data_IF_383768494070
#
_entry.id   IF_383768494070
#
_cell.length_a   1.000
_cell.length_b   1.000
_cell.length_c   1.000
_cell.angle_alpha   90.00
_cell.angle_beta   90.00
_cell.angle_gamma   90.00
#
_symmetry.space_group_name_H-M   'P 1'
#
loop_
_entity.id
_entity.type
_entity.pdbx_description
1 polymer ?
#
# COMPACT_ATOMS: atom_id res chain seq x y z
N UNK A 1 18.59 7.91 8.78
CA UNK A 1 18.34 6.76 7.89
C UNK A 1 19.10 6.48 6.66
N UNK A 2 19.37 7.36 6.43
CA UNK A 2 20.09 6.80 5.02
C UNK A 2 22.02 6.21 5.51
N UNK A 3 22.29 6.62 6.15
CA UNK A 3 23.60 6.07 6.76
C UNK A 3 23.39 4.40 7.64
N UNK A 4 22.49 4.42 8.36
CA UNK A 4 22.02 3.19 8.78
C UNK A 4 21.19 2.51 7.74
N UNK A 5 21.53 1.20 7.20
CA UNK A 5 20.79 0.67 5.92
C UNK A 5 19.31 0.01 6.48
N UNK A 6 18.48 0.85 7.08
CA UNK A 6 16.85 0.47 7.13
C UNK A 6 16.58 0.62 6.09
N UNK A 7 16.02 -0.80 5.24
CA UNK A 7 14.62 -0.49 4.40
C UNK A 7 13.62 -1.05 4.58
N UNK A 8 12.54 -0.24 4.09
CA UNK A 8 11.08 -0.83 3.97
C UNK A 8 10.86 -2.31 3.68
N UNK A 9 9.62 -2.87 4.01
CA UNK A 9 9.09 -3.04 4.95
C UNK A 9 10.37 -3.28 6.34
N UNK A 10 10.33 -2.38 7.58
CA UNK A 10 11.15 -2.28 8.76
C UNK A 10 10.15 -2.79 9.63
N UNK A 11 10.39 -3.96 10.31
CA UNK A 11 9.74 -4.40 11.72
C UNK A 11 9.48 -3.45 12.87
N UNK A 12 8.59 -3.67 13.39
CA UNK A 12 7.80 -2.46 14.80
C UNK A 12 8.89 -2.57 15.37
N UNK A 13 9.56 -3.58 15.87
CA UNK A 13 10.61 -3.72 16.98
C UNK A 13 11.61 -3.17 16.48
N UNK A 14 12.04 -3.05 15.24
CA UNK A 14 13.61 -2.43 15.23
C UNK A 14 12.96 -0.98 14.52
N UNK A 15 12.00 -0.38 14.36
CA UNK A 15 11.67 0.91 14.48
C UNK A 15 11.85 1.57 15.38
N UNK A 16 11.24 0.64 16.55
CA UNK A 16 11.05 1.50 17.73
C UNK A 16 12.77 1.30 18.68
N UNK A 17 13.77 0.19 18.10
CA UNK A 17 14.93 0.47 18.62
C UNK A 17 15.68 1.91 18.36
N UNK A 18 15.61 2.14 16.87
CA UNK A 18 16.20 3.34 15.63
C UNK A 18 15.50 4.47 16.70
N UNK A 19 14.08 4.63 16.66
CA UNK A 19 13.62 5.48 17.93
C UNK A 19 13.74 5.88 19.17
N UNK A 20 14.28 4.87 19.93
CA UNK A 20 14.59 4.85 21.15
C UNK A 20 15.90 5.45 20.86
N UNK A 21 17.08 5.00 20.23
CA UNK A 21 17.96 5.82 20.03
C UNK A 21 18.43 6.98 19.39
N UNK A 22 17.16 7.56 18.61
CA UNK A 22 16.90 8.85 18.07
C UNK A 22 16.77 10.14 19.23
N UNK A 23 15.70 9.40 19.82
CA UNK A 23 14.64 10.02 21.33
C UNK A 23 16.49 10.48 22.17
N UNK A 24 17.41 9.43 22.34
CA UNK A 24 18.16 9.46 23.26
C UNK A 24 19.48 10.93 22.90
N UNK A 25 19.52 10.50 21.66
CA UNK A 25 20.88 11.14 21.01
C UNK A 25 20.35 12.92 20.49
N UNK A 26 18.74 13.16 20.94
CA UNK A 26 18.36 14.60 20.74
C UNK A 26 17.94 14.94 21.84
N UNK A 27 18.45 14.29 22.67
CA UNK A 27 17.83 14.77 24.50
C UNK A 27 16.27 14.75 24.81
N UNK A 28 15.38 13.66 23.67
CA UNK A 28 14.38 14.33 23.81
C UNK A 28 13.86 13.06 25.13
N UNK A 29 12.34 13.69 25.33
CA UNK A 29 11.25 12.76 26.14
C UNK A 29 11.21 11.02 25.65
N UNK A 30 11.12 10.15 26.53
CA UNK A 30 10.73 9.05 25.88
C UNK A 30 9.21 8.85 25.07
N UNK A 31 8.84 9.47 25.97
CA UNK A 31 7.22 9.78 25.95
C UNK A 31 7.17 9.68 23.68
N UNK A 32 7.92 10.31 23.17
CA UNK A 32 8.16 10.58 22.04
C UNK A 32 8.42 9.59 20.90
N UNK A 33 9.41 8.21 21.85
CA UNK A 33 9.50 7.31 21.08
C UNK A 33 8.56 6.82 19.94
N UNK A 34 7.35 6.50 20.55
CA UNK A 34 6.09 6.06 19.04
C UNK A 34 6.08 7.03 18.05
N UNK A 35 5.95 8.24 17.98
CA UNK A 35 5.66 9.32 17.25
C UNK A 35 6.92 9.44 16.11
N UNK A 36 8.26 9.08 16.49
CA UNK A 36 9.46 9.04 16.68
C UNK A 36 9.45 8.23 15.48
N UNK A 37 8.96 6.91 15.49
CA UNK A 37 9.24 5.44 15.42
C UNK A 37 7.57 5.84 13.85
N UNK A 38 7.11 6.38 14.04
CA UNK A 38 5.73 7.05 12.62
C UNK A 38 6.77 7.97 11.87
N UNK A 39 7.75 8.75 12.06
CA UNK A 39 8.26 9.50 11.44
C UNK A 39 9.47 9.02 10.66
N UNK A 40 10.09 7.79 11.28
CA UNK A 40 10.75 6.83 10.48
C UNK A 40 10.62 6.19 9.56
N UNK A 41 9.34 5.50 10.10
CA UNK A 41 8.78 4.34 9.05
C UNK A 41 7.92 5.47 7.92
N UNK A 42 7.49 6.82 8.02
CA UNK A 42 7.23 7.70 6.77
C UNK A 42 8.57 7.81 6.25
N UNK A 43 9.66 8.51 6.55
CA UNK A 43 10.91 8.72 5.58
C UNK A 43 11.18 7.91 4.57
N UNK A 44 11.14 6.05 5.33
CA UNK A 44 11.58 5.07 4.61
C UNK A 44 10.60 4.63 3.53
N UNK A 45 9.10 5.10 3.48
CA UNK A 45 7.98 4.81 2.44
C UNK A 45 7.86 6.09 1.32
N UNK A 46 8.55 7.23 1.89
CA UNK A 46 8.29 8.36 1.26
C UNK A 46 8.95 8.19 -0.55
N UNK A 47 9.67 7.90 -0.88
CA UNK A 47 10.03 7.83 -2.59
C UNK A 47 8.98 6.32 -2.72
N UNK A 48 9.00 5.46 -2.25
CA UNK A 48 7.97 4.35 -2.54
C UNK A 48 6.49 4.73 -2.81
N UNK A 49 6.04 5.70 -1.84
CA UNK A 49 4.30 6.51 -1.84
C UNK A 49 4.95 7.36 -3.12
N UNK A 50 5.36 8.49 -3.23
CA UNK A 50 5.29 9.24 -4.40
C UNK A 50 5.87 9.11 -5.89
N UNK A 51 6.17 7.64 -5.89
CA UNK A 51 6.22 6.97 -7.33
C UNK A 51 4.82 6.09 -7.25
N UNK A 52 3.87 6.01 -6.68
CA UNK A 52 2.62 5.19 -6.77
C UNK A 52 1.58 5.85 -7.44
N UNK A 53 0.71 5.86 -8.49
CA UNK A 53 -0.06 6.52 -9.13
C UNK A 53 -1.48 6.80 -7.89
N UNK A 54 -2.05 7.99 -8.08
CA UNK A 54 -3.33 8.57 -7.25
C UNK A 54 -4.46 7.56 -6.90
N UNK A 55 -4.28 6.64 -7.72
CA UNK A 55 -6.15 5.93 -8.06
C UNK A 55 -5.11 4.37 -7.34
N UNK A 56 -4.06 4.63 -7.21
CA UNK A 56 -3.70 3.02 -6.37
C UNK A 56 -3.52 3.34 -5.30
N UNK A 57 -3.97 4.62 -4.62
CA UNK A 57 -3.32 5.45 -2.84
C UNK A 57 -5.33 4.94 -2.36
N UNK A 58 -4.92 4.67 -0.99
CA UNK A 58 -5.62 4.86 -0.13
C UNK A 58 -5.52 6.40 0.75
N UNK A 59 -6.43 6.96 0.79
CA UNK A 59 -6.56 7.78 2.29
C UNK A 59 -7.45 7.55 3.25
N UNK A 60 -6.70 6.92 4.45
CA UNK A 60 -8.06 6.61 5.77
C UNK A 60 -8.08 7.21 6.87
N UNK A 61 -9.39 7.70 6.93
CA UNK A 61 -9.09 8.87 8.08
C UNK A 61 -10.37 7.96 8.90
N UNK A 62 -9.96 8.54 10.24
CA UNK A 62 -10.81 7.52 11.40
C UNK A 62 -12.20 8.97 11.76
N UNK A 63 -13.26 8.22 12.01
CA UNK A 63 -14.37 9.24 12.59
C UNK A 63 -14.26 9.92 13.58
N UNK A 64 -13.31 9.81 14.42
CA UNK A 64 -13.33 10.78 15.73
C UNK A 64 -12.80 12.24 15.13
N UNK A 65 -12.14 12.57 14.26
CA UNK A 65 -11.95 13.48 13.30
C UNK A 65 -13.25 14.75 13.26
N UNK A 66 -14.59 14.15 12.95
CA UNK A 66 -15.94 14.59 13.01
C UNK A 66 -16.52 15.13 14.27
N UNK A 67 -17.34 16.18 14.47
CA UNK A 67 -18.33 16.88 14.88
C UNK A 67 -19.40 15.98 15.74
N UNK A 68 -18.92 14.99 16.25
CA UNK A 68 -19.80 13.97 17.06
C UNK A 68 -21.47 14.12 16.96
N UNK A 69 -21.58 15.75 17.50
CA UNK A 69 -22.64 16.24 18.60
C UNK A 69 -23.66 16.51 17.29
N UNK A 70 -22.58 16.59 16.11
CA UNK A 70 -23.90 17.55 14.88
C UNK A 70 -23.20 17.29 13.77
N UNK A 71 -23.04 16.02 13.54
CA UNK A 71 -22.13 15.29 12.17
C UNK A 71 -23.58 14.61 11.74
N UNK A 72 -24.21 15.01 9.98
CA UNK A 72 -25.56 14.53 9.76
C UNK A 72 -25.33 12.85 9.06
N UNK A 73 -23.61 12.62 9.24
CA UNK A 73 -23.53 11.62 8.09
C UNK A 73 -23.88 10.23 8.39
N UNK A 74 -24.44 9.24 8.08
CA UNK A 74 -24.95 7.78 8.11
C UNK A 74 -23.59 7.13 7.60
N UNK A 75 -23.27 5.66 8.88
CA UNK A 75 -22.53 4.85 8.77
C UNK A 75 -23.16 3.82 7.57
N UNK A 76 -22.19 3.31 7.48
CA UNK A 76 -22.71 2.28 6.64
C UNK A 76 -21.34 1.00 6.81
N UNK A 77 -21.34 -0.13 6.00
CA UNK A 77 -20.25 -0.76 6.40
C UNK A 77 -19.14 -0.91 5.97
N UNK A 78 -18.86 0.23 5.09
CA UNK A 78 -17.21 0.55 4.83
C UNK A 78 -17.36 1.68 5.84
N UNK A 79 -18.15 1.79 6.53
CA UNK A 79 -17.50 3.52 7.33
C UNK A 79 -18.76 4.42 7.05
N UNK A 80 -17.99 6.08 7.35
CA UNK A 80 -19.28 7.35 7.54
C UNK A 80 -18.73 7.80 6.08
N UNK A 81 -19.93 7.52 5.72
CA UNK A 81 -20.74 8.67 4.66
C UNK A 81 -20.55 10.33 4.58
N UNK A 82 -19.60 10.86 4.34
CA UNK A 82 -19.71 12.42 4.55
C UNK A 82 -20.05 12.88 3.75
N UNK A 83 -20.94 13.54 4.38
CA UNK A 83 -22.42 14.99 3.88
C UNK A 83 -21.61 15.98 3.40
N UNK A 84 -20.57 16.48 3.55
CA UNK A 84 -19.93 17.58 2.91
C UNK A 84 -21.23 18.57 3.78
N UNK A 85 -20.94 19.06 4.74
CA UNK A 85 -21.73 19.85 5.65
C UNK A 85 -20.89 20.89 6.64
N UNK A 86 -19.31 20.63 6.17
CA UNK A 86 -18.46 21.66 6.11
C UNK A 86 -18.14 21.72 7.77
N UNK A 87 -18.50 20.78 8.67
CA UNK A 87 -18.54 21.08 10.20
C UNK A 87 -16.83 20.26 11.01
N UNK A 88 -16.30 19.98 10.14
CA UNK A 88 -15.25 19.38 10.06
C UNK A 88 -14.25 19.22 8.85
N UNK A 89 -12.78 18.53 9.29
CA UNK A 89 -11.44 18.56 8.20
C UNK A 89 -11.76 17.22 7.37
N UNK A 90 -12.68 16.13 7.76
CA UNK A 90 -12.59 15.09 6.69
C UNK A 90 -13.19 15.36 5.31
N UNK A 91 -14.46 16.95 5.31
CA UNK A 91 -14.80 17.09 3.84
C UNK A 91 -13.70 17.13 3.11
N UNK A 92 -12.61 18.53 3.66
CA UNK A 92 -12.05 19.17 2.56
C UNK A 92 -10.96 17.96 2.36
N UNK A 93 -10.16 16.54 3.49
CA UNK A 93 -9.56 16.19 2.65
C UNK A 93 -10.13 15.29 1.80
N UNK A 94 -11.16 14.76 1.95
CA UNK A 94 -11.71 13.45 1.28
C UNK A 94 -12.21 13.77 -0.06
N UNK A 95 -12.82 15.04 -0.45
CA UNK A 95 -12.92 15.64 -1.66
C UNK A 95 -11.51 16.30 -2.75
N UNK A 96 -10.63 16.05 -1.85
CA UNK A 96 -9.15 17.07 -2.58
C UNK A 96 -8.36 15.22 -2.79
N UNK A 97 -8.90 13.97 -1.95
CA UNK A 97 -7.89 12.88 -1.83
C UNK A 97 -8.84 11.95 -2.97
N UNK A 98 -10.12 12.50 -3.29
CA UNK A 98 -10.86 12.02 -4.39
C UNK A 98 -10.87 12.83 -5.51
N UNK A 99 -10.67 13.86 -5.98
CA UNK A 99 -10.30 15.01 -6.72
C UNK A 99 -8.73 14.38 -7.33
N UNK A 100 -7.69 13.98 -6.66
CA UNK A 100 -6.22 13.26 -7.38
C UNK A 100 -6.73 12.18 -7.53
N UNK A 101 -7.79 11.29 -7.41
CA UNK A 101 -7.84 10.17 -7.71
C UNK A 101 -8.10 8.78 -6.65
N UNK A 102 -7.65 9.10 -5.48
CA UNK A 102 -7.75 8.46 -4.24
C UNK A 102 -8.86 7.84 -4.03
N UNK A 103 -8.94 6.62 -3.61
CA UNK A 103 -9.73 5.88 -2.42
C UNK A 103 -9.32 6.55 -1.43
N UNK A 104 -11.04 7.16 -0.59
CA UNK A 104 -10.66 7.36 0.76
C UNK A 104 -11.80 7.15 1.54
N UNK A 105 -11.87 6.55 2.91
CA UNK A 105 -12.56 5.86 3.41
C UNK A 105 -12.37 6.83 5.12
N UNK A 106 -13.69 7.27 5.52
CA UNK A 106 -13.51 7.70 6.97
C UNK A 106 -14.02 6.30 7.77
N UNK A 107 -13.57 5.46 8.36
CA UNK A 107 -13.48 3.94 8.45
C UNK A 107 -13.14 3.59 10.04
N UNK A 108 -13.47 2.65 10.58
CA UNK A 108 -13.20 2.32 12.27
C UNK A 108 -12.82 0.84 11.76
N UNK A 109 -11.20 0.58 12.57
CA UNK A 109 -10.59 -0.45 12.51
C UNK A 109 -9.81 -0.79 11.15
N UNK A 110 -8.93 -1.68 11.25
CA UNK A 110 -8.28 -2.59 9.99
C UNK A 110 -8.99 -2.94 9.31
N UNK A 111 -9.52 -3.91 9.59
CA UNK A 111 -10.48 -5.02 8.92
C UNK A 111 -10.77 -4.62 7.48
N UNK A 112 -11.33 -3.64 7.60
CA UNK A 112 -12.00 -2.91 6.03
C UNK A 112 -10.57 -2.66 5.29
N UNK A 113 -9.56 -2.11 6.08
CA UNK A 113 -7.70 -2.11 5.22
C UNK A 113 -7.67 -3.29 4.31
N UNK A 114 -7.33 -4.62 5.30
CA UNK A 114 -7.15 -5.50 4.91
C UNK A 114 -7.87 -5.92 3.89
N UNK A 115 -9.34 -5.97 3.61
CA UNK A 115 -10.03 -6.68 2.79
C UNK A 115 -9.48 -6.02 1.37
N UNK A 116 -9.43 -4.61 1.46
CA UNK A 116 -9.31 -3.53 0.20
C UNK A 116 -7.76 -4.22 0.13
N UNK A 117 -6.46 -4.10 0.19
CA UNK A 117 -5.07 -4.29 -0.09
C UNK A 117 -5.57 -6.16 -0.49
N UNK A 118 -6.37 -6.71 0.02
CA UNK A 118 -6.70 -8.28 -0.71
C UNK A 118 -7.25 -7.99 -2.15
N UNK A 119 -8.42 -7.30 -2.03
CA UNK A 119 -8.40 -6.84 -3.62
C UNK A 119 -7.78 -6.72 -4.69
N UNK A 120 -6.58 -6.42 -4.62
CA UNK A 120 -5.12 -5.56 -5.18
C UNK A 120 -5.23 -4.81 -6.12
N UNK A 121 -6.33 -3.57 -5.50
CA UNK A 121 -6.66 -2.16 -6.29
C UNK A 121 -5.89 -1.24 -5.29
N UNK A 122 -5.46 -1.60 -4.26
CA UNK A 122 -4.92 -0.73 -3.52
C UNK A 122 -3.18 -0.98 -3.63
N UNK A 123 -2.24 -0.18 -3.93
CA UNK A 123 -0.93 -0.22 -3.66
C UNK A 123 0.24 0.59 -2.34
N UNK A 124 -0.84 1.69 -1.92
CA UNK A 124 -0.44 2.30 -0.32
C UNK A 124 -1.59 3.00 0.28
N UNK A 125 -0.99 3.28 1.11
CA UNK A 125 -1.97 3.89 1.97
C UNK A 125 -1.60 5.48 3.01
N UNK A 126 -2.42 6.01 2.90
CA UNK A 126 -2.14 7.42 3.90
C UNK A 126 -2.91 7.10 4.87
N UNK A 127 -2.72 6.55 6.16
CA UNK A 127 -3.23 6.10 7.22
C UNK A 127 -3.43 7.60 8.58
N UNK A 128 -4.54 8.39 8.78
CA UNK A 128 -4.65 9.38 9.88
C UNK A 128 -5.22 8.06 11.22
N UNK A 129 -4.42 8.24 12.43
CA UNK A 129 -5.17 7.63 13.61
C UNK A 129 -4.12 7.74 14.69
N UNK A 130 -4.95 7.83 15.80
CA UNK A 130 -4.02 7.34 17.05
C UNK A 130 -3.06 6.63 17.02
N UNK A 131 -1.82 6.81 17.84
CA UNK A 131 -1.04 5.95 18.05
C UNK A 131 -1.20 4.47 18.07
N UNK A 132 -2.63 4.15 19.31
CA UNK A 132 -2.50 3.00 19.71
C UNK A 132 -2.53 1.96 18.54
N UNK A 133 -3.79 2.75 17.56
CA UNK A 133 -4.62 2.17 16.68
C UNK A 133 -3.12 2.19 15.42
N UNK A 134 -2.56 2.68 14.93
CA UNK A 134 -1.53 2.93 14.12
C UNK A 134 -0.34 1.79 14.54
N UNK A 135 -0.19 1.28 15.86
CA UNK A 135 0.64 0.13 16.62
C UNK A 135 0.28 -0.87 15.79
N UNK A 136 -1.35 -1.48 16.13
CA UNK A 136 -2.03 -2.26 16.06
C UNK A 136 -2.18 -2.69 14.26
N UNK A 137 -2.20 -1.82 13.53
CA UNK A 137 -2.19 -2.05 12.12
C UNK A 137 -0.94 -2.21 11.50
N UNK A 138 -0.19 -1.83 11.72
CA UNK A 138 1.63 -2.02 11.37
C UNK A 138 1.79 -3.70 11.20
N UNK A 139 1.88 -4.37 11.88
CA UNK A 139 2.28 -5.68 11.70
C UNK A 139 1.60 -6.04 10.30
N UNK A 140 0.38 -5.73 10.03
CA UNK A 140 -0.61 -6.02 9.14
C UNK A 140 0.10 -5.23 7.46
N UNK A 141 0.60 -4.44 7.60
CA UNK A 141 1.49 -3.51 6.24
C UNK A 141 2.28 -4.50 6.31
N UNK A 142 3.19 -4.35 7.47
CA UNK A 142 4.22 -5.18 7.26
C UNK A 142 4.66 -6.34 6.59
N UNK A 143 3.30 -7.50 7.11
CA UNK A 143 3.44 -8.56 6.11
C UNK A 143 2.45 -8.47 4.67
N UNK A 144 1.93 -7.17 4.86
CA UNK A 144 1.54 -7.55 2.88
C UNK A 144 2.61 -6.25 2.06
N UNK A 145 3.18 -6.01 2.66
CA UNK A 145 4.51 -5.27 2.03
C UNK A 145 3.86 -4.26 1.29
N UNK A 146 2.65 -3.21 1.69
CA UNK A 146 2.32 -2.23 1.34
C UNK A 146 2.72 -1.34 1.72
N UNK A 147 3.71 -0.02 1.22
CA UNK A 147 4.09 1.09 1.68
C UNK A 147 2.45 2.07 2.39
N UNK A 148 2.88 2.28 3.51
CA UNK A 148 1.76 2.59 4.56
C UNK A 148 3.06 3.68 5.04
N UNK A 149 2.34 5.13 4.89
CA UNK A 149 2.27 6.24 5.83
C UNK A 149 1.29 6.24 7.05
N UNK A 150 1.74 6.55 8.34
CA UNK A 150 1.18 7.19 8.92
C UNK A 150 1.00 8.73 9.78
N UNK A 151 0.04 9.19 9.93
CA UNK A 151 -0.43 10.57 10.58
C UNK A 151 -0.79 10.61 11.81
N UNK A 152 -0.28 10.60 12.83
CA UNK A 152 -0.77 10.57 14.41
C UNK A 152 -1.83 11.52 14.54
N UNK A 153 -2.77 11.42 15.43
CA UNK A 153 -3.83 12.53 15.99
C UNK A 153 -3.26 13.22 16.80
N UNK A 154 -3.62 14.40 17.22
CA UNK A 154 -2.91 15.27 17.91
C UNK A 154 -3.88 14.70 19.13
N UNK A 155 -4.46 14.02 19.36
CA UNK A 155 -4.93 14.01 21.10
C UNK A 155 -5.64 12.68 20.73
N UNK A 156 -5.70 11.83 21.85
CA UNK A 156 -5.86 10.07 21.95
C UNK A 156 -7.43 9.77 22.40
N UNK A 157 -8.03 10.90 22.16
CA UNK A 157 -9.48 11.25 22.93
C UNK A 157 -10.11 10.87 21.46
N UNK A 158 -11.51 9.87 21.67
CA UNK A 158 -12.49 9.43 20.60
C UNK A 158 -13.08 9.99 20.08
N UNK A 159 -13.57 11.25 20.27
CA UNK A 159 -14.42 12.03 20.03
C UNK A 159 -13.95 13.48 19.86
N UNK A 160 -14.18 14.29 18.73
CA UNK A 160 -13.95 15.49 18.53
C UNK A 160 -12.42 15.20 18.44
N UNK A 161 -11.44 14.55 17.84
CA UNK A 161 -9.88 15.13 17.79
C UNK A 161 -9.35 15.61 16.67
N UNK A 162 -8.49 16.23 16.57
CA UNK A 162 -7.80 16.76 15.75
C UNK A 162 -6.05 16.35 14.99
N UNK A 163 -6.16 16.50 13.62
CA UNK A 163 -5.30 16.50 13.45
C UNK A 163 -4.03 17.31 12.65
N UNK A 164 -2.69 17.24 12.34
CA UNK A 164 -2.28 18.29 11.49
C UNK A 164 -2.75 17.97 9.99
N UNK A 165 -3.09 19.16 9.30
CA UNK A 165 -3.72 18.89 8.05
C UNK A 165 -2.48 19.42 7.62
N UNK A 166 -1.94 19.95 7.29
CA UNK A 166 -0.70 20.41 6.71
C UNK A 166 0.37 18.75 6.15
N UNK A 167 0.18 17.87 6.83
CA UNK A 167 1.36 17.13 6.75
C UNK A 167 0.11 16.28 6.45
N UNK A 168 -1.16 16.31 6.35
CA UNK A 168 -1.98 15.18 5.31
C UNK A 168 -1.69 15.63 3.68
N UNK A 169 -1.68 17.40 3.52
CA UNK A 169 -1.90 17.83 2.25
C UNK A 169 -0.66 17.22 1.91
N UNK A 170 0.51 17.26 2.61
CA UNK A 170 1.58 16.49 1.97
C UNK A 170 1.99 15.55 1.12
N UNK A 171 1.38 14.40 1.88
CA UNK A 171 1.30 13.54 1.84
C UNK A 171 0.29 13.11 0.57
N UNK A 172 -0.98 13.42 0.58
CA UNK A 172 -1.80 13.09 -0.53
C UNK A 172 -1.33 13.74 -1.19
N UNK A 173 -0.67 15.14 -1.39
CA UNK A 173 -0.17 15.46 -2.77
C UNK A 173 1.37 15.12 -3.50
N UNK A 174 2.05 14.09 -2.34
CA UNK A 174 3.49 13.89 -2.91
C UNK A 174 3.48 13.06 -4.25
N UNK A 175 4.06 13.43 -5.19
CA UNK A 175 4.34 12.70 -6.27
C UNK A 175 6.42 12.77 -6.91
N UNK A 176 6.26 12.03 -7.38
CA UNK A 176 7.65 11.99 -8.11
C UNK A 176 7.71 12.00 -9.33
N UNK A 177 8.10 12.80 -9.90
CA UNK A 177 8.81 13.25 -11.56
C UNK A 177 9.67 11.69 -12.07
N UNK A 178 9.89 10.75 -11.12
CA UNK A 178 10.02 9.69 -11.44
C UNK A 178 9.45 8.76 -12.95
N UNK A 179 10.43 8.84 -13.87
CA UNK A 179 9.95 8.17 -15.08
C UNK A 179 9.90 6.81 -15.11
N UNK A 180 10.55 5.76 -13.72
CA UNK A 180 10.74 4.75 -13.61
C UNK A 180 9.21 3.99 -14.09
N UNK A 181 9.33 2.72 -14.96
CA UNK A 181 8.75 2.46 -15.84
C UNK A 181 8.30 1.42 -14.92
N UNK A 182 6.91 1.13 -14.27
CA UNK A 182 6.58 0.20 -13.71
C UNK A 182 6.06 -1.02 -14.70
N UNK A 183 6.24 -2.36 -13.81
CA UNK A 183 5.72 -3.10 -14.43
C UNK A 183 3.65 -3.35 -14.36
N UNK A 184 3.61 -3.66 -15.76
CA UNK A 184 1.85 -4.11 -15.29
C UNK A 184 2.18 -5.72 -14.92
N UNK A 185 1.96 -5.93 -13.07
CA UNK A 185 1.71 -7.38 -12.99
C UNK A 185 1.05 -8.07 -13.20
N UNK A 186 -0.42 -7.33 -13.27
CA UNK A 186 -1.59 -8.08 -13.45
C UNK A 186 -1.39 -8.39 -15.25
N UNK A 187 -1.12 -7.27 -16.08
CA UNK A 187 -1.33 -8.17 -17.63
C UNK A 187 0.16 -9.05 -18.03
N UNK A 188 1.13 -8.97 -16.88
CA UNK A 188 1.95 -10.05 -17.12
C UNK A 188 1.54 -11.26 -16.56
N UNK A 189 1.23 -11.15 -15.61
CA UNK A 189 0.41 -12.69 -15.14
C UNK A 189 -0.45 -13.55 -15.96
N UNK A 190 -1.89 -12.67 -16.98
CA UNK A 190 -2.37 -12.76 -17.56
C UNK A 190 -1.83 -13.19 -18.81
N UNK A 191 -0.58 -12.66 -19.74
CA UNK A 191 0.50 -13.50 -20.76
C UNK A 191 1.22 -14.59 -20.21
N UNK A 192 1.62 -14.77 -19.21
CA UNK A 192 2.11 -16.04 -18.07
C UNK A 192 1.26 -16.91 -18.43
N UNK A 193 -0.08 -16.51 -17.75
CA UNK A 193 -0.82 -17.89 -17.59
C UNK A 193 -1.49 -18.44 -19.37
N UNK A 194 -1.65 -17.10 -19.94
CA UNK A 194 -1.80 -17.54 -21.82
C UNK A 194 -1.02 -18.61 -22.45
N UNK A 195 0.26 -18.50 -22.14
CA UNK A 195 1.56 -19.72 -22.68
C UNK A 195 1.26 -20.74 -22.12
N UNK A 196 0.58 -21.40 -20.74
CA UNK A 196 -0.22 -22.69 -20.46
C UNK A 196 -1.55 -23.32 -21.15
N UNK A 197 -1.97 -22.25 -21.56
CA UNK A 197 -3.17 -22.74 -23.08
C UNK A 197 -2.86 -23.21 -24.05
N UNK A 198 -4.13 -24.94 -24.04
CA UNK A 198 -3.80 -25.96 -24.60
C UNK A 198 -3.16 -25.40 -26.17
N UNK A 199 -3.84 -24.69 -26.70
CA UNK A 199 -3.27 -24.22 -27.74
C UNK A 199 -1.76 -23.55 -27.64
N UNK A 200 -1.65 -22.62 -27.29
CA UNK A 200 -0.09 -22.10 -26.81
C UNK A 200 0.97 -23.36 -26.95
N UNK A 201 0.73 -24.05 -25.93
CA UNK A 201 1.44 -25.17 -25.63
C UNK A 201 1.66 -26.23 -26.80
N UNK A 202 0.51 -26.46 -27.84
CA UNK A 202 1.03 -27.05 -28.99
C UNK A 202 1.71 -26.31 -30.00
N UNK A 203 1.72 -24.75 -30.00
CA UNK A 203 2.69 -24.26 -30.82
C UNK A 203 4.09 -24.18 -30.17
N UNK A 204 4.43 -24.00 -29.03
CA UNK A 204 5.70 -24.59 -28.45
C UNK A 204 6.09 -25.61 -28.54
N UNK A 205 5.39 -26.71 -28.22
CA UNK A 205 5.85 -28.12 -27.97
C UNK A 205 6.24 -28.65 -29.45
N UNK A 206 5.36 -28.33 -30.42
CA UNK A 206 5.41 -29.19 -31.67
C UNK A 206 3.89 -30.11 -31.80
N UNK A 207 4.22 -31.16 -32.49
CA UNK A 207 3.21 -32.12 -32.71
C UNK A 207 4.08 -33.40 -31.44
N UNK A 208 3.04 -33.22 -31.04
CA UNK A 208 3.10 -34.89 -29.93
C UNK A 208 3.35 -36.12 -30.65
N UNK A 209 4.51 -36.52 -30.54
CA UNK A 209 4.42 -38.24 -31.21
C UNK A 209 4.53 -39.19 -30.07
N UNK A 210 4.95 -38.91 -28.67
CA UNK A 210 4.41 -39.87 -27.65
C UNK A 210 3.47 -39.83 -26.75
N UNK A 211 3.41 -40.70 -25.76
CA UNK A 211 2.52 -41.04 -24.97
C UNK A 211 3.01 -39.98 -23.71
N UNK A 212 4.10 -40.12 -23.53
CA UNK A 212 4.99 -39.50 -22.09
C UNK A 212 5.10 -37.92 -22.56
N UNK A 213 4.69 -37.74 -23.68
CA UNK A 213 4.86 -36.13 -24.40
C UNK A 213 3.21 -35.50 -23.74
N UNK A 214 2.52 -36.40 -24.44
CA UNK A 214 0.97 -36.14 -24.23
C UNK A 214 0.41 -35.92 -23.07
N UNK A 215 1.17 -36.37 -22.15
CA UNK A 215 0.75 -36.56 -20.64
C UNK A 215 1.93 -35.20 -20.09
N UNK A 216 2.86 -35.19 -20.78
CA UNK A 216 3.76 -33.79 -19.99
C UNK A 216 2.78 -32.73 -20.21
N UNK A 217 2.47 -32.40 -21.94
CA UNK A 217 1.99 -31.10 -21.96
C UNK A 217 0.46 -30.97 -21.13
N UNK A 218 -0.39 -32.50 -21.15
CA UNK A 218 -1.43 -32.47 -20.34
C UNK A 218 -1.73 -31.66 -19.04
N UNK A 219 -0.25 -32.05 -18.24
CA UNK A 219 -0.14 -31.84 -16.83
C UNK A 219 0.60 -30.40 -16.92
N UNK A 220 1.30 -29.66 -18.05
CA UNK A 220 1.17 -28.08 -17.96
C UNK A 220 -0.02 -27.45 -18.30
N UNK A 221 -1.21 -28.22 -19.17
CA UNK A 221 -2.26 -27.21 -19.18
C UNK A 221 -2.76 -27.11 -18.19
N UNK A 222 -3.02 -28.18 -16.89
CA UNK A 222 -3.61 -28.54 -16.10
C UNK A 222 -3.38 -26.86 -14.76
N UNK A 223 -4.83 -26.41 -14.47
CA UNK A 223 -4.12 -25.42 -13.56
C UNK A 223 -3.78 -25.69 -12.79
N UNK A 224 -3.09 -24.05 -12.35
CA UNK A 224 -1.33 -24.05 -11.04
C UNK A 224 -1.27 -22.98 -11.51
N UNK A 225 -0.66 -23.03 -9.80
CA UNK A 225 -0.53 -21.22 -9.59
C UNK A 225 0.13 -20.60 -10.12
N UNK A 226 0.84 -21.10 -10.99
CA UNK A 226 2.42 -20.32 -12.03
C UNK A 226 3.26 -19.34 -11.99
N UNK A 227 3.14 -19.51 -10.05
CA UNK A 227 4.26 -18.41 -9.65
C UNK A 227 5.58 -18.05 -10.32
N UNK A 228 6.30 -19.43 -10.67
CA UNK A 228 7.24 -19.64 -10.59
C UNK A 228 7.76 -19.13 -12.04
N UNK A 229 6.62 -19.58 -12.95
CA UNK A 229 7.01 -18.74 -14.60
C UNK A 229 6.87 -17.23 -14.57
N UNK A 230 6.10 -16.35 -13.60
CA UNK A 230 5.51 -15.16 -13.67
C UNK A 230 6.41 -14.31 -12.45
N UNK A 231 7.31 -14.88 -11.76
CA UNK A 231 8.53 -14.95 -11.03
C UNK A 231 9.59 -14.27 -11.94
N UNK A 232 10.02 -15.31 -12.48
CA UNK A 232 11.30 -15.75 -14.00
C UNK A 232 10.86 -14.59 -14.88
N UNK A 233 10.03 -14.22 -15.79
CA UNK A 233 9.18 -13.48 -16.38
C UNK A 233 9.46 -11.96 -15.76
N UNK A 234 8.53 -11.72 -14.96
CA UNK A 234 9.05 -10.58 -14.10
C UNK A 234 10.17 -10.10 -13.66
N UNK A 235 11.01 -10.86 -13.09
CA UNK A 235 12.72 -10.81 -13.21
C UNK A 235 13.00 -10.03 -14.67
N UNK A 236 12.92 -10.72 -16.04
CA UNK A 236 13.72 -10.48 -16.98
C UNK A 236 13.07 -9.66 -17.52
N UNK A 237 11.64 -8.93 -17.26
CA UNK A 237 11.06 -7.51 -17.80
C UNK A 237 11.49 -6.63 -16.93
N UNK A 238 12.23 -6.46 -15.72
CA UNK A 238 12.64 -5.56 -14.60
C UNK A 238 14.11 -5.12 -15.36
N UNK A 239 14.48 -6.14 -15.57
CA UNK A 239 16.10 -5.94 -16.10
C UNK A 239 16.36 -5.47 -17.82
N UNK A 240 15.59 -5.80 -18.48
CA UNK A 240 15.03 -5.50 -19.84
C UNK A 240 14.95 -4.07 -19.81
N UNK A 241 14.31 -3.76 -19.37
CA UNK A 241 13.85 -1.96 -19.04
C UNK A 241 15.19 -1.50 -18.94
N UNK A 242 16.34 -1.58 -18.67
CA UNK A 242 17.87 -0.92 -18.60
C UNK A 242 18.28 -1.55 -19.49
N UNK A 243 18.12 -2.67 -20.44
CA UNK A 243 18.82 -3.35 -21.61
C UNK A 243 18.39 -3.04 -23.01
N UNK A 244 17.46 -2.57 -22.56
CA UNK A 244 16.63 -2.68 -24.25
C UNK A 244 16.95 -3.78 -25.45
N UNK A 245 16.94 -5.22 -24.59
CA UNK A 245 17.07 -6.42 -25.18
C UNK A 245 15.68 -7.08 -25.51
N UNK A 246 15.90 -7.61 -26.38
CA UNK A 246 13.94 -8.88 -26.58
C UNK A 246 14.17 -9.86 -25.57
N UNK A 247 13.01 -10.86 -25.72
CA UNK A 247 12.94 -12.03 -25.05
C UNK A 247 13.87 -12.97 -26.04
N UNK A 248 14.45 -14.26 -25.71
CA UNK A 248 15.38 -14.91 -26.69
C UNK A 248 13.81 -15.88 -27.13
#
# INVERSE_FOLDING_TARGET
VAEQTLAPPAPLEELKEHADELVAAMGWKPVYRDYVGVLINNELWRETLASIPFERRLLMMPKCLRVESRCPAPFDEFGLLCKECGLCTIQDLQSEAERLGYAALVAEGSAIVMSLIQTGKIDAIVGVSCIPVLERAFPYMEAAAVPGVAIPLLQDDCIDTTVDEDWIWDYIHLTNDDKTRRLDLTTLRDEVDSWFAADSLNEIMGEVDGETEFIAQEWLARAGKRWRPFLTVSAFEALRADTGKALP
#
